data_IF_717923705653
#
_entry.id   IF_717923705653
#
_cell.length_a   1.000
_cell.length_b   1.000
_cell.length_c   1.000
_cell.angle_alpha   90.00
_cell.angle_beta   90.00
_cell.angle_gamma   90.00
#
_symmetry.space_group_name_H-M   'P 1'
#
loop_
_entity.id
_entity.type
_entity.pdbx_description
1 polymer ?
#
# COMPACT_ATOMS: atom_id res chain seq x y z
N UNK A 1 18.31 -10.80 -20.18
CA UNK A 1 19.16 -10.93 -19.79
C UNK A 1 19.00 -10.08 -18.60
N UNK A 2 18.44 -10.76 -17.11
CA UNK A 2 18.61 -10.40 -16.32
C UNK A 2 17.84 -8.54 -15.77
N UNK A 3 16.57 -8.77 -15.93
CA UNK A 3 16.03 -7.77 -15.18
C UNK A 3 16.23 -7.75 -13.47
N UNK A 4 16.95 -6.76 -13.45
CA UNK A 4 17.11 -6.37 -11.72
C UNK A 4 15.74 -6.80 -11.02
N UNK A 5 15.51 -7.59 -9.89
CA UNK A 5 14.25 -7.63 -9.26
C UNK A 5 14.59 -6.37 -8.36
N UNK A 6 13.30 -5.58 -8.46
CA UNK A 6 13.65 -4.29 -7.63
C UNK A 6 13.52 -4.51 -6.27
N UNK A 7 14.95 -3.63 -5.71
CA UNK A 7 14.67 -3.57 -4.33
C UNK A 7 13.33 -4.11 -3.09
N UNK A 8 14.10 -5.14 -2.76
CA UNK A 8 13.14 -5.71 -1.35
C UNK A 8 13.10 -4.34 -0.40
N UNK A 9 12.16 -3.59 -0.39
CA UNK A 9 12.00 -2.90 0.75
C UNK A 9 11.87 -3.81 2.21
N UNK A 10 12.74 -4.09 3.00
CA UNK A 10 13.35 -4.78 4.06
C UNK A 10 12.58 -3.07 5.17
N UNK A 11 11.47 -3.13 5.59
CA UNK A 11 11.44 -2.44 6.74
C UNK A 11 11.44 -3.61 7.73
N UNK A 12 12.50 -3.66 8.29
CA UNK A 12 12.40 -4.33 9.71
C UNK A 12 11.64 -3.53 10.74
N UNK A 13 10.61 -3.79 10.97
CA UNK A 13 9.37 -3.98 11.66
C UNK A 13 9.14 -5.11 12.78
N UNK A 14 9.17 -5.18 13.94
CA UNK A 14 9.08 -6.19 15.08
C UNK A 14 7.75 -6.56 14.48
N UNK A 15 7.19 -7.81 13.92
CA UNK A 15 6.35 -8.92 13.71
C UNK A 15 5.88 -9.06 15.34
N UNK A 16 4.34 -8.79 15.34
CA UNK A 16 3.80 -8.98 16.21
C UNK A 16 2.96 -10.31 16.17
N UNK A 17 3.25 -10.93 14.88
CA UNK A 17 2.47 -12.48 14.49
C UNK A 17 3.75 -12.97 13.67
N UNK A 18 3.26 -13.98 14.12
CA UNK A 18 4.31 -15.23 12.73
C UNK A 18 4.09 -14.95 11.39
N UNK A 19 5.08 -14.54 10.33
CA UNK A 19 5.11 -14.94 9.11
C UNK A 19 4.71 -16.02 8.53
N UNK A 20 3.32 -15.28 8.04
CA UNK A 20 2.38 -16.88 6.68
C UNK A 20 3.09 -16.64 5.67
N UNK A 21 3.40 -17.98 5.37
CA UNK A 21 4.34 -18.53 4.27
C UNK A 21 3.16 -17.58 2.96
N UNK A 22 3.95 -17.28 2.02
CA UNK A 22 2.99 -16.96 0.77
C UNK A 22 3.32 -18.11 -0.41
N UNK A 23 2.01 -18.55 -1.19
CA UNK A 23 2.38 -19.27 -2.06
C UNK A 23 2.94 -18.83 -3.14
N UNK A 24 3.96 -19.63 -3.75
CA UNK A 24 3.85 -18.86 -5.13
C UNK A 24 3.20 -18.52 -6.30
N UNK A 25 3.82 -17.32 -6.89
CA UNK A 25 2.57 -16.81 -7.75
C UNK A 25 1.54 -16.20 -7.16
N UNK A 26 1.35 -15.75 -6.49
CA UNK A 26 0.30 -14.61 -5.57
C UNK A 26 0.86 -13.37 -5.50
N UNK A 27 0.08 -12.16 -6.08
CA UNK A 27 0.05 -10.87 -6.44
C UNK A 27 -0.86 -10.57 -5.23
N UNK A 28 0.10 -9.47 -4.15
CA UNK A 28 -0.83 -8.83 -3.42
C UNK A 28 -2.08 -8.30 -3.65
N UNK A 29 -3.23 -7.87 -3.28
CA UNK A 29 -3.74 -6.74 -3.71
C UNK A 29 -3.95 -5.69 -2.65
N UNK A 30 -3.25 -4.51 -3.05
CA UNK A 30 -2.88 -3.40 -1.71
C UNK A 30 -3.74 -2.21 -2.12
N UNK A 31 -4.15 -1.83 -1.17
CA UNK A 31 -5.40 -0.55 -1.05
C UNK A 31 -5.17 1.03 -0.26
N UNK A 32 -3.97 1.78 -0.42
CA UNK A 32 -3.72 3.00 -0.26
C UNK A 32 -4.91 3.74 0.21
N UNK A 33 -4.91 4.18 1.39
CA UNK A 33 -5.76 5.25 1.78
C UNK A 33 -5.07 6.17 1.92
N UNK A 34 -4.77 7.70 1.12
CA UNK A 34 -4.39 9.04 0.90
C UNK A 34 -4.77 10.32 1.33
N UNK A 35 -4.76 10.98 2.17
CA UNK A 35 -4.89 12.10 2.86
C UNK A 35 -4.72 12.95 1.25
N UNK A 36 -5.27 13.99 0.98
CA UNK A 36 -5.06 15.13 -0.01
C UNK A 36 -3.81 16.01 -0.06
N UNK A 37 -3.95 16.16 1.40
CA UNK A 37 -2.79 17.29 1.55
C UNK A 37 -1.39 16.27 1.25
N UNK A 38 -1.22 15.85 2.36
CA UNK A 38 0.00 14.85 2.20
C UNK A 38 0.37 13.72 2.19
N UNK A 39 -0.12 13.01 1.94
CA UNK A 39 0.19 11.55 1.41
C UNK A 39 -0.33 11.37 0.08
N UNK A 40 -0.92 12.17 -0.42
CA UNK A 40 -1.53 12.36 -1.97
C UNK A 40 -0.22 12.68 -2.40
N UNK A 41 -0.07 13.83 -1.93
CA UNK A 41 1.28 14.85 -2.53
C UNK A 41 2.36 14.25 -2.48
N UNK A 42 2.95 13.33 -1.22
CA UNK A 42 3.77 12.29 -1.68
C UNK A 42 3.89 11.33 -2.55
N UNK A 43 2.41 11.06 -2.83
CA UNK A 43 2.61 9.67 -4.10
C UNK A 43 2.83 10.35 -5.34
N UNK A 44 2.17 11.93 -5.53
CA UNK A 44 2.58 12.57 -6.60
C UNK A 44 4.24 12.92 -6.81
N UNK A 45 4.84 13.38 -5.41
CA UNK A 45 6.28 13.96 -5.36
C UNK A 45 7.09 12.18 -5.99
N UNK A 46 6.56 10.99 -5.38
CA UNK A 46 7.43 9.97 -5.95
C UNK A 46 7.15 9.64 -7.42
N UNK A 47 5.93 9.92 -7.92
CA UNK A 47 5.64 9.81 -9.66
C UNK A 47 6.97 11.14 -9.94
N UNK A 48 6.86 12.32 -9.70
CA UNK A 48 7.49 13.38 -10.23
C UNK A 48 9.40 12.80 -10.24
N UNK A 49 9.70 12.00 -8.91
CA UNK A 49 11.01 11.53 -8.68
C UNK A 49 11.05 10.58 -9.73
N UNK A 50 10.35 9.67 -10.11
CA UNK A 50 10.18 8.40 -11.37
C UNK A 50 10.46 7.23 -10.16
N UNK A 51 10.32 7.29 -8.74
CA UNK A 51 10.56 5.99 -8.33
C UNK A 51 9.25 4.94 -8.64
N UNK A 52 9.90 3.56 -8.50
CA UNK A 52 9.36 2.68 -9.20
C UNK A 52 8.73 2.17 -7.74
N UNK A 53 7.70 1.95 -7.82
CA UNK A 53 6.71 0.69 -7.32
C UNK A 53 6.07 -0.26 -7.66
N UNK A 54 5.63 -1.23 -7.09
CA UNK A 54 4.81 -2.31 -7.80
C UNK A 54 3.12 -1.59 -7.95
N UNK A 55 2.99 -1.96 -9.12
CA UNK A 55 1.30 -1.71 -9.72
C UNK A 55 0.20 -2.01 -9.08
N UNK A 56 0.43 -2.77 -8.06
CA UNK A 56 -0.16 -4.16 -7.24
C UNK A 56 -1.16 -3.06 -6.10
N UNK A 57 -0.03 -1.36 -5.95
CA UNK A 57 -1.02 -0.50 -5.06
C UNK A 57 -2.14 0.55 -5.96
N UNK A 58 -3.19 0.43 -5.26
CA UNK A 58 -4.27 1.09 -5.37
C UNK A 58 -4.52 2.66 -4.93
N UNK A 59 -4.67 4.06 -5.14
CA UNK A 59 -4.65 4.78 -4.29
C UNK A 59 -5.40 5.22 -4.74
N UNK A 60 -6.48 5.60 -3.33
CA UNK A 60 -7.94 6.33 -3.28
C UNK A 60 -7.70 7.78 -2.27
N UNK A 61 -7.83 8.58 -3.36
CA UNK A 61 -7.98 9.93 -2.27
C UNK A 61 -8.91 10.94 -1.79
N UNK A 62 -8.74 10.67 -0.17
CA UNK A 62 -9.32 11.10 0.28
C UNK A 62 -9.18 12.64 1.18
N UNK A 63 -10.39 14.08 1.30
CA UNK A 63 -10.04 14.69 1.90
C UNK A 63 -8.93 14.91 2.97
N UNK A 64 -8.99 14.08 4.03
CA UNK A 64 -8.10 13.96 5.03
C UNK A 64 -8.43 12.16 5.83
N UNK A 65 -7.33 12.09 6.72
CA UNK A 65 -7.12 10.87 6.98
C UNK A 65 -8.33 10.71 8.36
N UNK A 66 -8.98 11.77 8.71
CA UNK A 66 -9.91 12.16 9.72
C UNK A 66 -11.27 11.72 9.42
N UNK A 67 -11.23 11.33 7.93
CA UNK A 67 -12.35 11.26 7.59
C UNK A 67 -12.68 9.23 7.04
N UNK A 68 -11.23 8.58 7.15
CA UNK A 68 -11.51 7.17 7.47
C UNK A 68 -12.22 6.77 8.52
N UNK A 69 -13.31 6.28 8.43
CA UNK A 69 -13.91 5.24 9.33
C UNK A 69 -13.52 3.83 8.86
N UNK A 70 -14.05 3.07 10.07
CA UNK A 70 -13.65 1.55 10.45
C UNK A 70 -14.69 0.83 9.09
N UNK A 71 -15.13 1.24 8.96
CA UNK A 71 -16.73 1.09 7.78
C UNK A 71 -15.41 0.56 6.52
N UNK A 72 -14.73 1.62 6.21
CA UNK A 72 -14.03 1.62 5.01
C UNK A 72 -13.10 0.58 5.18
N UNK A 73 -12.13 0.48 5.83
CA UNK A 73 -11.43 -0.73 6.60
C UNK A 73 -12.30 -1.86 6.01
N UNK A 74 -12.93 -2.36 7.01
CA UNK A 74 -14.10 -3.68 7.10
C UNK A 74 -14.29 -3.73 5.50
N UNK A 75 -14.75 -2.97 4.74
CA UNK A 75 -15.63 -3.27 3.30
C UNK A 75 -14.33 -3.49 2.31
N UNK A 76 -12.98 -3.11 2.87
CA UNK A 76 -12.02 -3.64 1.88
C UNK A 76 -11.24 -4.36 1.60
N UNK A 77 -11.24 -5.13 2.74
CA UNK A 77 -11.00 -6.59 3.20
C UNK A 77 -12.31 -7.26 2.79
N UNK A 78 -13.46 -6.91 3.10
CA UNK A 78 -15.04 -7.76 2.33
C UNK A 78 -14.75 -7.98 0.97
N UNK A 79 -14.13 -6.86 0.03
CA UNK A 79 -13.95 -7.22 -1.40
C UNK A 79 -12.49 -7.61 -1.63
N UNK A 80 -12.22 -8.59 -1.27
CA UNK A 80 -10.83 -9.31 -1.19
C UNK A 80 -9.20 -8.20 -1.59
N UNK A 81 -9.47 -7.07 -0.73
CA UNK A 81 -7.90 -6.62 -0.63
C UNK A 81 -7.02 -7.11 0.70
N UNK A 82 -5.93 -7.18 -0.09
CA UNK A 82 -4.97 -8.20 1.29
C UNK A 82 -4.08 -7.68 1.86
N UNK A 83 -4.36 -6.12 1.93
CA UNK A 83 -3.63 -5.55 2.91
C UNK A 83 -4.00 -3.69 2.39
N UNK A 84 -3.89 -3.25 3.81
CA UNK A 84 -4.64 -1.59 3.31
C UNK A 84 -3.41 -1.40 3.86
N UNK A 85 -3.05 -0.10 3.43
CA UNK A 85 -1.96 0.92 3.66
C UNK A 85 -2.79 2.69 3.93
N UNK A 86 -2.76 2.86 4.97
CA UNK A 86 -3.08 4.30 5.88
C UNK A 86 -2.24 5.50 6.37
N UNK A 87 -2.35 6.33 5.04
CA UNK A 87 -1.26 7.96 5.37
C UNK A 87 -2.03 8.88 5.36
N UNK A 88 -1.58 9.60 6.08
CA UNK A 88 -2.09 10.96 6.84
C UNK A 88 -1.23 12.33 6.61
#
# INVERSE_FOLDING_TARGET
>A
MTGLPQAAVQEEGAFVEAPHKIPPGWEPNVLAIACHYCAFAAADLAGVMRLSYSPNVKIIRLPCTGKLDHSYVLRAFERGVDGLFVAG
#
